data_IF_545347465287
#
_entry.id   IF_545347465287
#
_cell.length_a   1.000
_cell.length_b   1.000
_cell.length_c   1.000
_cell.angle_alpha   90.00
_cell.angle_beta   90.00
_cell.angle_gamma   90.00
#
_symmetry.space_group_name_H-M   'P 1'
#
loop_
_entity.id
_entity.type
_entity.pdbx_description
1 polymer ?
#
# COMPACT_ATOMS: atom_id res chain seq x y z
N UNK A 1 17.90 24.55 -23.53
CA UNK A 1 18.96 23.49 -23.52
C UNK A 1 17.65 22.71 -23.55
N UNK A 2 17.69 21.31 -24.21
CA UNK A 2 16.77 20.40 -23.76
C UNK A 2 17.71 19.66 -22.86
N UNK A 3 17.39 19.63 -20.82
CA UNK A 3 17.71 18.24 -20.15
C UNK A 3 17.59 16.83 -20.72
N UNK A 4 18.88 16.49 -20.45
CA UNK A 4 18.97 14.92 -21.03
C UNK A 4 18.44 14.68 -19.38
N UNK A 5 17.77 12.64 -20.17
CA UNK A 5 17.48 12.61 -18.98
C UNK A 5 17.75 12.22 -17.85
N UNK A 6 19.49 12.00 -18.36
CA UNK A 6 20.43 11.81 -16.59
C UNK A 6 20.26 13.09 -16.12
N UNK A 7 20.39 14.10 -16.72
CA UNK A 7 20.60 15.58 -15.90
C UNK A 7 19.62 15.48 -15.13
N UNK A 8 18.25 15.30 -15.29
CA UNK A 8 16.87 15.17 -14.37
C UNK A 8 17.32 14.30 -13.41
N UNK A 9 17.57 12.82 -13.50
CA UNK A 9 17.93 11.89 -12.53
C UNK A 9 18.47 12.32 -11.33
N UNK A 10 19.48 13.13 -12.10
CA UNK A 10 21.01 13.50 -10.92
C UNK A 10 20.38 14.65 -9.94
N UNK A 11 19.43 15.61 -10.57
CA UNK A 11 19.14 16.59 -10.14
C UNK A 11 17.76 16.07 -8.80
N UNK A 12 17.15 15.11 -9.64
CA UNK A 12 16.05 14.50 -8.15
C UNK A 12 16.85 13.38 -7.72
N UNK A 13 18.35 13.35 -7.48
CA UNK A 13 19.29 12.35 -6.90
C UNK A 13 19.69 13.28 -5.85
N UNK A 14 20.02 14.82 -5.89
CA UNK A 14 20.48 15.40 -4.83
C UNK A 14 18.89 15.89 -4.18
N UNK A 15 17.75 15.69 -4.25
CA UNK A 15 17.02 16.09 -3.45
C UNK A 15 16.90 15.24 -2.00
N UNK A 16 16.14 16.11 -1.69
CA UNK A 16 15.95 14.86 -0.22
C UNK A 16 14.72 13.95 -0.48
N UNK A 17 14.68 12.58 0.31
CA UNK A 17 13.42 11.41 -0.47
C UNK A 17 11.71 12.35 -0.45
N UNK A 18 11.83 13.52 0.54
CA UNK A 18 10.31 14.42 0.46
C UNK A 18 10.26 14.81 -0.40
N UNK A 19 11.27 15.66 -1.29
CA UNK A 19 11.61 16.77 -2.19
C UNK A 19 11.28 15.50 -3.59
N UNK A 20 11.68 14.72 -3.92
CA UNK A 20 11.39 13.66 -4.58
C UNK A 20 9.70 13.24 -4.74
N UNK A 21 9.27 12.84 -3.56
CA UNK A 21 7.80 12.42 -3.27
C UNK A 21 7.05 13.55 -4.18
N UNK A 22 7.19 15.07 -3.62
CA UNK A 22 6.60 16.36 -3.71
C UNK A 22 6.80 16.38 -5.74
N UNK A 23 7.48 16.22 -6.10
CA UNK A 23 8.00 16.64 -7.75
C UNK A 23 6.96 14.90 -8.18
N UNK A 24 7.14 13.58 -7.52
CA UNK A 24 6.40 13.02 -7.90
C UNK A 24 4.89 13.39 -8.01
N UNK A 25 4.31 14.05 -6.65
CA UNK A 25 3.11 14.13 -6.88
C UNK A 25 2.33 15.26 -7.55
N UNK A 26 3.40 16.23 -7.65
CA UNK A 26 3.67 18.02 -8.96
C UNK A 26 3.28 17.14 -10.30
N UNK A 27 4.09 15.68 -10.87
CA UNK A 27 4.37 15.17 -11.99
C UNK A 27 2.98 14.06 -12.09
N UNK A 28 2.16 14.05 -11.14
CA UNK A 28 1.10 12.92 -11.11
C UNK A 28 -0.22 13.75 -11.26
N UNK A 29 -0.29 15.25 -10.66
CA UNK A 29 -1.21 16.07 -10.91
C UNK A 29 -1.17 17.01 -12.61
N UNK A 30 0.31 17.27 -12.90
CA UNK A 30 0.35 17.91 -13.63
C UNK A 30 0.08 16.95 -14.93
N UNK A 31 0.83 15.89 -14.97
CA UNK A 31 0.75 14.81 -16.09
C UNK A 31 -0.68 13.90 -16.08
N UNK A 32 -1.73 13.78 -15.18
CA UNK A 32 -2.80 13.31 -14.68
C UNK A 32 -2.60 11.76 -14.47
N UNK A 33 -0.95 11.40 -13.87
CA UNK A 33 -0.52 9.49 -13.84
C UNK A 33 -1.18 9.87 -12.42
N UNK A 34 -2.04 9.50 -11.94
CA UNK A 34 -2.31 8.36 -10.72
C UNK A 34 -1.69 7.14 -11.03
N UNK A 35 -1.49 6.63 -10.14
CA UNK A 35 -1.43 4.93 -10.16
C UNK A 35 -2.58 4.69 -9.70
N UNK A 36 -3.90 4.97 -9.76
CA UNK A 36 -4.77 4.55 -10.72
C UNK A 36 -5.15 4.38 -11.76
N UNK A 37 -4.84 2.97 -12.15
CA UNK A 37 -4.95 2.17 -13.46
C UNK A 37 -6.35 2.63 -14.06
N UNK A 38 -5.89 2.96 -15.40
CA UNK A 38 -7.16 3.77 -16.26
C UNK A 38 -7.98 1.89 -16.31
N UNK A 39 -8.91 2.05 -15.60
CA UNK A 39 -10.36 1.04 -15.71
C UNK A 39 -10.90 1.94 -16.54
N UNK A 40 -10.73 2.34 -17.30
CA UNK A 40 -11.61 3.15 -18.60
C UNK A 40 -11.34 3.19 -19.94
N UNK A 41 -11.31 2.44 -20.64
CA UNK A 41 -11.49 2.33 -21.55
C UNK A 41 -12.00 0.82 -22.51
N UNK A 42 -13.22 0.70 -21.96
CA UNK A 42 -13.85 -0.75 -22.60
C UNK A 42 -15.62 0.33 -22.26
N UNK A 43 -15.66 1.23 -23.63
CA UNK A 43 -16.77 1.63 -23.35
C UNK A 43 -17.79 1.02 -24.07
N UNK A 44 -18.58 0.21 -23.10
CA UNK A 44 -19.91 0.17 -23.82
C UNK A 44 -21.13 0.69 -22.82
N UNK A 45 -21.72 1.37 -24.25
CA UNK A 45 -23.24 2.07 -23.64
C UNK A 45 -24.01 1.55 -22.72
N UNK A 46 -24.00 2.23 -21.39
CA UNK A 46 -25.17 1.48 -20.33
C UNK A 46 -25.26 2.70 -19.48
N UNK A 47 -26.39 3.03 -18.36
CA UNK A 47 -26.41 4.09 -17.69
C UNK A 47 -25.39 3.88 -16.32
N UNK A 48 -25.21 4.82 -16.35
CA UNK A 48 -24.58 5.70 -14.99
C UNK A 48 -24.00 4.81 -13.93
N UNK A 49 -22.79 3.70 -14.32
CA UNK A 49 -22.09 3.12 -13.15
C UNK A 49 -21.69 4.44 -12.16
N UNK A 50 -22.37 4.36 -11.26
CA UNK A 50 -22.26 4.21 -9.43
C UNK A 50 -20.69 3.77 -9.86
N UNK A 51 -19.69 4.82 -9.66
CA UNK A 51 -18.40 4.26 -8.68
C UNK A 51 -18.47 4.18 -7.48
N UNK A 52 -18.56 2.66 -7.41
CA UNK A 52 -18.59 2.51 -5.91
C UNK A 52 -16.86 2.99 -5.35
N UNK A 53 -17.14 3.83 -4.92
CA UNK A 53 -15.28 4.42 -4.32
C UNK A 53 -14.85 3.60 -3.66
N UNK A 54 -14.27 2.78 -3.47
CA UNK A 54 -13.19 1.39 -3.32
C UNK A 54 -12.92 1.87 -1.41
N UNK A 55 -14.14 1.67 -0.93
CA UNK A 55 -14.91 2.00 0.53
C UNK A 55 -13.79 0.43 1.32
N UNK A 56 -13.45 -0.33 0.64
CA UNK A 56 -12.41 -1.47 1.27
C UNK A 56 -11.52 -1.69 0.74
N UNK A 57 -10.24 -1.65 1.71
CA UNK A 57 -8.78 -2.35 1.88
C UNK A 57 -8.69 -3.04 2.02
N UNK A 58 -7.56 -3.79 1.63
CA UNK A 58 -6.82 -5.33 2.05
C UNK A 58 -6.03 -5.07 2.10
N UNK A 59 -5.42 -5.78 3.66
CA UNK A 59 -4.34 -5.39 4.46
C UNK A 59 -3.73 -6.83 4.13
N UNK A 60 -1.96 -6.91 3.49
CA UNK A 60 -1.60 -8.16 3.03
C UNK A 60 -0.36 -7.69 3.71
N UNK A 61 0.19 -9.00 4.97
CA UNK A 61 1.51 -9.44 5.09
C UNK A 61 2.10 -9.43 4.56
N UNK A 62 3.51 -8.65 4.15
CA UNK A 62 4.47 -9.23 2.61
C UNK A 62 6.01 -9.68 3.56
N UNK A 63 5.80 -9.18 4.83
CA UNK A 63 6.91 -9.42 5.76
C UNK A 63 6.84 -9.69 7.22
N UNK A 64 7.17 -10.67 7.49
CA UNK A 64 6.82 -10.83 9.21
C UNK A 64 8.11 -10.43 9.95
N UNK A 65 8.98 -9.40 9.25
CA UNK A 65 9.98 -9.16 9.87
C UNK A 65 11.09 -9.91 10.75
N UNK A 66 12.33 -9.55 11.62
CA UNK A 66 13.10 -10.59 12.42
C UNK A 66 12.21 -10.62 13.73
N UNK A 67 11.68 -10.53 14.67
CA UNK A 67 11.00 -10.69 15.45
C UNK A 67 9.51 -11.52 15.32
N UNK A 68 9.70 -12.59 14.66
CA UNK A 68 9.06 -13.54 14.49
C UNK A 68 7.74 -13.22 15.48
N UNK A 69 7.67 -13.36 16.83
CA UNK A 69 7.30 -13.45 18.46
C UNK A 69 6.21 -11.74 18.12
N UNK A 70 6.58 -10.64 17.75
CA UNK A 70 5.86 -10.03 17.85
C UNK A 70 5.11 -9.36 16.61
N UNK A 71 5.38 -10.02 15.34
CA UNK A 71 4.79 -9.90 14.61
C UNK A 71 3.61 -10.61 14.40
N UNK A 72 3.74 -11.80 14.84
CA UNK A 72 2.56 -13.37 15.81
C UNK A 72 1.73 -12.81 16.23
N UNK A 73 2.46 -12.17 17.25
CA UNK A 73 0.76 -11.27 18.38
C UNK A 73 0.37 -10.38 17.75
N UNK A 74 0.66 -9.71 16.93
CA UNK A 74 0.45 -8.48 16.10
C UNK A 74 -0.46 -8.95 15.10
N UNK A 75 -0.57 -9.93 14.43
CA UNK A 75 -1.11 -10.96 13.33
C UNK A 75 -2.58 -11.22 14.01
N UNK A 76 -2.24 -12.54 15.10
CA UNK A 76 -2.89 -12.71 16.24
C UNK A 76 -3.85 -11.32 16.72
N UNK A 77 -3.40 -10.23 17.10
CA UNK A 77 -4.30 -9.17 17.15
C UNK A 77 -5.43 -8.74 16.50
N UNK A 78 -4.90 -8.72 15.01
CA UNK A 78 -5.48 -7.88 13.87
C UNK A 78 -6.68 -9.03 13.25
N UNK A 79 -6.21 -10.38 12.85
CA UNK A 79 -7.10 -11.31 12.49
C UNK A 79 -7.98 -12.32 13.28
N UNK A 80 -7.55 -12.05 14.85
CA UNK A 80 -8.52 -12.90 16.53
C UNK A 80 -8.18 -14.57 15.95
N UNK A 81 -6.92 -14.73 15.13
CA UNK A 81 -6.67 -16.35 14.40
C UNK A 81 -6.12 -16.70 15.55
N UNK A 82 -6.13 -17.78 15.97
CA UNK A 82 -5.11 -18.97 16.71
C UNK A 82 -3.77 -19.09 17.02
N UNK A 83 -3.14 -19.19 18.01
CA UNK A 83 -1.27 -18.98 17.68
C UNK A 83 -0.64 -20.05 16.70
N UNK A 84 -1.56 -20.85 16.50
CA UNK A 84 -1.13 -21.71 15.18
C UNK A 84 -1.43 -20.92 13.93
N UNK A 85 -2.75 -21.00 13.58
CA UNK A 85 -3.14 -20.15 12.37
C UNK A 85 -2.14 -18.54 12.25
N UNK A 86 -2.10 -17.98 13.38
CA UNK A 86 -1.28 -16.73 12.90
C UNK A 86 0.25 -17.02 12.88
N UNK A 87 0.55 -18.09 13.75
CA UNK A 87 2.63 -18.24 13.20
C UNK A 87 2.25 -18.76 11.89
N UNK A 88 1.22 -19.26 11.45
CA UNK A 88 1.17 -20.09 10.01
C UNK A 88 1.47 -19.18 8.97
N UNK A 89 0.26 -18.40 8.93
CA UNK A 89 0.14 -16.71 8.28
C UNK A 89 1.21 -15.89 8.25
N UNK A 90 1.76 -15.73 9.63
CA UNK A 90 3.64 -14.80 9.70
C UNK A 90 4.51 -15.61 9.04
N UNK A 91 4.83 -16.91 8.80
CA UNK A 91 5.53 -17.65 7.83
C UNK A 91 5.11 -17.81 7.08
N UNK A 92 4.18 -17.76 6.38
CA UNK A 92 3.68 -17.95 4.53
C UNK A 92 3.49 -16.53 4.34
N UNK A 93 3.34 -15.46 4.98
CA UNK A 93 2.84 -14.23 4.24
C UNK A 93 1.10 -14.41 3.87
N UNK A 94 0.28 -13.06 3.85
CA UNK A 94 -1.00 -13.52 3.48
C UNK A 94 -1.44 -12.37 4.03
N UNK A 95 -3.21 -12.16 3.69
CA UNK A 95 -4.35 -11.52 3.93
C UNK A 95 -4.23 -11.09 5.42
N UNK A 96 -4.21 -9.90 5.73
CA UNK A 96 -4.48 -10.10 7.71
C UNK A 96 -5.87 -9.60 7.58
N UNK A 97 -6.51 -8.73 6.47
CA UNK A 97 -7.90 -8.29 6.94
C UNK A 97 -8.74 -7.84 5.68
N UNK A 98 -9.73 -8.12 5.13
CA UNK A 98 -10.08 -7.91 3.95
C UNK A 98 -11.22 -6.56 4.24
N UNK A 99 -11.45 -5.98 2.94
CA UNK A 99 -12.74 -5.46 3.53
C UNK A 99 -12.56 -3.82 4.69
N UNK A 100 -11.27 -3.88 4.81
CA UNK A 100 -11.44 -2.46 6.15
C UNK A 100 -11.54 -1.18 5.26
N UNK A 101 -11.92 -0.37 6.21
CA UNK A 101 -11.81 1.01 6.21
C UNK A 101 -10.17 1.36 5.89
N UNK A 102 -10.51 2.85 5.29
CA UNK A 102 -8.74 3.57 5.26
C UNK A 102 -8.30 3.66 6.48
N UNK A 103 -8.97 3.90 7.37
CA UNK A 103 -8.61 4.40 8.82
C UNK A 103 -8.06 3.28 9.22
N UNK A 104 -8.70 2.19 8.86
CA UNK A 104 -8.22 0.81 9.73
C UNK A 104 -7.13 -0.06 9.00
N UNK A 105 -7.66 0.21 7.74
CA UNK A 105 -5.81 -0.60 7.08
C UNK A 105 -4.66 0.53 7.84
N UNK A 106 -4.87 1.91 8.03
CA UNK A 106 -3.58 2.62 8.12
C UNK A 106 -3.03 1.98 9.53
N UNK A 107 -4.52 1.83 10.55
CA UNK A 107 -4.16 1.55 11.99
C UNK A 107 -3.10 0.07 12.37
N UNK A 108 -4.01 -1.22 10.88
CA UNK A 108 -2.95 -2.49 11.46
C UNK A 108 -1.66 -2.41 10.81
N UNK A 109 -2.04 -0.99 9.41
CA UNK A 109 -0.38 -0.84 8.98
C UNK A 109 0.83 -0.78 9.89
N UNK A 110 0.32 0.60 10.58
CA UNK A 110 0.92 0.84 12.14
C UNK A 110 1.13 0.07 12.83
N UNK A 111 0.62 -0.63 13.15
CA UNK A 111 0.53 -2.01 14.55
C UNK A 111 1.35 -3.33 13.54
N UNK A 112 1.26 -3.19 12.51
CA UNK A 112 2.10 -4.21 11.83
C UNK A 112 3.72 -3.80 11.73
N UNK A 113 4.15 -2.53 11.51
CA UNK A 113 4.94 -1.70 11.46
C UNK A 113 5.81 -1.54 12.55
N UNK A 114 4.94 -1.37 13.67
CA UNK A 114 5.40 -1.17 15.11
C UNK A 114 6.07 -2.57 15.53
N UNK A 115 5.26 -3.88 15.33
CA UNK A 115 5.69 -5.15 15.59
C UNK A 115 7.06 -5.67 14.66
N UNK A 116 7.36 -4.81 13.91
CA UNK A 116 8.87 -5.17 12.80
C UNK A 116 8.19 -5.48 11.81
N UNK A 117 7.04 -5.48 11.32
CA UNK A 117 6.23 -6.55 10.25
C UNK A 117 6.13 -5.46 9.43
N UNK A 118 6.05 -5.91 8.20
CA UNK A 118 5.52 -4.94 6.83
C UNK A 118 4.45 -5.29 5.98
N UNK A 119 3.48 -4.86 6.31
CA UNK A 119 2.11 -4.93 5.44
C UNK A 119 2.22 -3.94 4.21
N UNK A 120 1.61 -4.69 3.31
CA UNK A 120 0.71 -3.75 2.08
C UNK A 120 -0.72 -3.34 2.12
N UNK A 121 -1.24 -2.32 1.83
CA UNK A 121 -2.50 -2.32 1.62
C UNK A 121 -2.71 -1.96 0.15
N UNK A 122 -4.00 -2.89 -0.34
CA UNK A 122 -4.38 -2.78 -1.52
C UNK A 122 -5.85 -2.20 -1.29
#
# INVERSE_FOLDING_TARGET
>A
MSLTNEQIVDAIAEKSLMEVMELVKAIEDKFGVSAAAPVAAAAAAGPAAVVEEQTEFTVVLTNPGLNKVTAIKAVRGVTGLGLKEAKDLTEAGGILKEGVSKDEAEKIKKEMTEAGATVEVK
#
